data_IF_091426270765
#
_entry.id   IF_091426270765
#
_cell.length_a   1.000
_cell.length_b   1.000
_cell.length_c   1.000
_cell.angle_alpha   90.00
_cell.angle_beta   90.00
_cell.angle_gamma   90.00
#
_symmetry.space_group_name_H-M   'P 1'
#
loop_
_entity.id
_entity.type
_entity.pdbx_description
1 polymer ?
#
# COMPACT_ATOMS: atom_id res chain seq x y z
N UNK A 1 -8.63 -2.41 -0.25
CA UNK A 1 -7.82 -3.10 0.99
C UNK A 1 -6.72 -2.29 0.75
N UNK A 2 -5.21 -3.26 0.20
CA UNK A 2 -4.05 -2.59 0.13
C UNK A 2 -3.28 -0.90 0.00
N UNK A 3 -4.63 -0.32 -0.69
CA UNK A 3 -4.08 1.03 -1.02
C UNK A 3 -4.98 1.66 0.01
N UNK A 4 -5.98 1.52 0.89
CA UNK A 4 -6.01 2.07 2.05
C UNK A 4 -5.31 2.13 3.16
N UNK A 5 -4.29 1.14 3.43
CA UNK A 5 -3.28 0.77 4.22
C UNK A 5 -1.98 1.74 3.73
N UNK A 6 -1.59 1.45 2.55
CA UNK A 6 -0.73 2.32 2.15
C UNK A 6 -0.72 4.38 2.27
N UNK A 7 -2.44 4.42 1.98
CA UNK A 7 -2.61 5.97 2.00
C UNK A 7 -2.64 6.32 3.79
N UNK A 8 -3.36 5.34 4.47
CA UNK A 8 -3.34 6.31 5.75
C UNK A 8 -2.24 5.83 6.54
N UNK A 9 -1.56 4.98 5.85
CA UNK A 9 0.35 4.96 6.52
C UNK A 9 0.95 5.87 5.99
N UNK A 10 1.41 6.24 5.09
CA UNK A 10 1.33 7.78 4.33
C UNK A 10 1.28 8.59 5.46
N UNK A 11 -0.13 8.96 5.39
CA UNK A 11 -0.49 10.45 6.30
C UNK A 11 -0.04 10.29 7.36
N UNK A 12 0.10 8.95 8.20
CA UNK A 12 0.59 9.01 9.46
C UNK A 12 2.02 8.67 9.44
N UNK A 13 2.71 8.66 8.45
CA UNK A 13 4.18 9.20 8.50
C UNK A 13 5.13 7.86 8.53
N UNK A 14 4.49 6.93 7.92
CA UNK A 14 5.20 5.70 7.69
C UNK A 14 5.44 5.56 6.59
N UNK A 15 6.98 4.82 6.29
CA UNK A 15 7.67 4.41 5.19
C UNK A 15 7.32 2.96 4.90
N UNK A 16 6.61 3.15 3.74
CA UNK A 16 5.93 1.99 2.79
C UNK A 16 7.42 1.41 1.96
N UNK A 17 7.26 0.27 2.07
CA UNK A 17 8.08 -1.03 1.43
C UNK A 17 8.03 -1.34 -0.22
N UNK A 18 6.51 -1.88 0.00
CA UNK A 18 6.17 -2.39 -0.77
C UNK A 18 4.45 -2.00 -0.61
N UNK A 19 3.84 -1.93 -1.95
CA UNK A 19 2.18 -2.41 -1.96
C UNK A 19 1.97 -3.27 -3.14
N UNK A 20 1.57 -4.69 -3.02
CA UNK A 20 1.20 -5.70 -3.95
C UNK A 20 -0.16 -5.95 -3.65
N UNK A 21 -1.16 -6.45 -4.69
CA UNK A 21 -1.86 -7.32 -5.05
C UNK A 21 -2.31 -8.56 -5.57
N UNK A 22 -0.45 -9.13 -5.90
CA UNK A 22 -0.04 -10.30 -6.50
C UNK A 22 -0.02 -11.46 -5.21
N UNK A 23 -0.85 -12.41 -5.74
CA UNK A 23 -0.92 -13.56 -4.88
C UNK A 23 1.10 -14.37 -5.03
N UNK A 24 1.50 -14.19 -3.62
CA UNK A 24 2.90 -15.31 -4.03
C UNK A 24 2.52 -16.26 -3.09
N UNK A 25 1.65 -16.83 -2.25
CA UNK A 25 1.79 -17.99 -1.96
C UNK A 25 0.61 -18.56 -1.09
N UNK A 26 -0.72 -17.87 -0.93
CA UNK A 26 -2.25 -17.54 -0.09
C UNK A 26 -2.81 -16.40 0.51
N UNK A 27 -2.19 -15.25 0.18
CA UNK A 27 -2.47 -14.10 0.65
C UNK A 27 -2.97 -13.23 -0.69
N UNK A 28 -4.02 -12.62 -0.24
CA UNK A 28 -4.36 -11.77 -1.33
C UNK A 28 -4.01 -9.90 -1.23
N UNK A 29 -2.89 -10.22 -1.66
CA UNK A 29 -2.03 -8.63 -1.63
C UNK A 29 -1.70 -8.63 -0.39
N UNK A 30 -0.51 -7.60 0.13
CA UNK A 30 -0.42 -7.01 1.16
C UNK A 30 0.32 -5.93 1.04
N UNK A 31 0.67 -4.77 2.18
CA UNK A 31 0.87 -3.95 2.33
C UNK A 31 2.06 -3.91 3.23
N UNK A 32 3.38 -3.15 3.04
CA UNK A 32 4.39 -3.50 4.10
C UNK A 32 5.24 -2.44 3.87
N UNK A 33 5.98 -2.15 5.56
CA UNK A 33 5.86 -0.88 6.22
C UNK A 33 7.85 -0.91 6.70
N UNK A 34 8.43 -0.73 6.43
CA UNK A 34 10.18 -0.87 6.90
C UNK A 34 10.61 -0.17 8.43
N UNK A 35 9.77 -0.90 9.38
CA UNK A 35 10.24 -0.25 11.06
C UNK A 35 11.65 -0.79 11.02
N UNK A 36 12.58 -0.83 10.66
CA UNK A 36 14.05 -1.07 10.53
C UNK A 36 14.43 0.63 10.34
N UNK A 37 14.07 0.32 8.96
CA UNK A 37 14.87 2.32 8.28
C UNK A 37 14.36 2.95 9.23
N UNK A 38 13.02 3.26 9.48
CA UNK A 38 12.40 4.22 10.64
C UNK A 38 12.76 4.22 11.53
N UNK A 39 13.39 3.29 12.20
CA UNK A 39 14.10 3.75 13.70
C UNK A 39 15.45 3.99 13.42
N UNK A 40 16.46 3.57 12.33
CA UNK A 40 17.45 4.12 12.15
C UNK A 40 17.55 5.84 11.62
N UNK A 41 16.69 6.30 11.23
CA UNK A 41 16.24 7.45 10.77
C UNK A 41 15.51 8.22 12.13
N UNK A 42 15.88 7.83 13.22
CA UNK A 42 14.68 8.18 14.73
C UNK A 42 13.30 8.10 14.62
N UNK A 43 12.96 7.31 14.12
CA UNK A 43 11.27 7.24 14.19
C UNK A 43 10.64 5.81 15.44
N UNK A 44 11.96 5.54 15.73
CA UNK A 44 11.65 4.30 16.17
C UNK A 44 9.85 3.84 17.09
N UNK A 45 9.20 4.93 17.23
CA UNK A 45 7.74 4.80 16.96
C UNK A 45 7.16 3.86 16.61
N UNK A 46 7.44 3.49 15.21
CA UNK A 46 7.08 2.68 14.56
C UNK A 46 7.24 1.03 14.98
N UNK A 47 8.10 0.44 16.07
CA UNK A 47 8.78 -0.50 16.49
C UNK A 47 7.38 -0.99 17.07
N UNK A 48 7.06 -2.82 16.73
CA UNK A 48 5.46 -3.25 17.29
C UNK A 48 5.93 -3.21 18.60
N UNK A 49 7.06 -3.56 19.57
CA UNK A 49 7.49 -2.61 20.89
C UNK A 49 7.18 -1.68 22.08
N UNK A 50 6.89 -0.40 20.93
CA UNK A 50 6.70 0.63 21.20
C UNK A 50 4.94 1.01 21.54
N UNK A 51 3.98 0.07 21.45
CA UNK A 51 2.67 0.22 21.77
C UNK A 51 2.11 1.73 21.20
N UNK A 52 2.71 1.59 19.66
CA UNK A 52 2.03 2.84 19.01
C UNK A 52 0.56 2.53 18.87
N UNK A 53 -0.31 3.47 19.19
CA UNK A 53 -1.60 2.99 18.97
C UNK A 53 -2.27 3.54 17.16
N UNK A 54 -1.53 4.09 16.41
CA UNK A 54 -1.43 4.46 14.98
C UNK A 54 -0.94 3.28 14.45
N UNK A 55 -0.76 2.53 14.69
CA UNK A 55 -0.76 0.61 14.33
C UNK A 55 -1.89 0.23 13.98
N UNK A 56 -2.51 0.22 14.29
CA UNK A 56 -3.96 0.05 14.78
C UNK A 56 -4.90 0.61 13.67
N UNK A 57 -4.54 2.28 13.72
CA UNK A 57 -5.47 2.84 12.73
C UNK A 57 -4.99 2.58 11.52
N UNK A 58 -3.67 1.64 11.14
CA UNK A 58 -3.07 1.52 9.91
C UNK A 58 -3.68 0.05 9.41
N UNK A 59 -3.85 -0.64 10.44
CA UNK A 59 -4.65 -2.63 10.39
C UNK A 59 -6.19 -1.86 9.99
N UNK A 60 -7.08 -1.00 10.47
CA UNK A 60 -8.46 -1.00 10.40
C UNK A 60 -8.73 -0.20 9.01
N UNK A 61 -7.25 0.44 8.21
CA UNK A 61 -7.36 1.08 6.77
C UNK A 61 -7.88 0.40 6.02
N UNK A 62 -7.71 -0.83 5.85
CA UNK A 62 -7.78 -1.81 4.42
C UNK A 62 -9.33 -2.05 4.57
N UNK A 63 -9.89 -2.67 5.97
CA UNK A 63 -11.03 -2.80 5.56
C UNK A 63 -11.99 -1.88 6.14
N UNK A 64 -11.91 -0.72 6.14
CA UNK A 64 -12.44 0.47 5.93
C UNK A 64 -12.43 0.92 4.87
N UNK A 65 -11.74 0.88 4.09
CA UNK A 65 -11.73 1.46 2.75
C UNK A 65 -12.19 0.47 1.80
N UNK A 66 -12.85 -0.68 2.12
CA UNK A 66 -13.67 -1.58 1.75
C UNK A 66 -14.67 -1.37 2.09
N UNK A 67 -15.33 -1.04 3.09
CA UNK A 67 -16.47 -0.94 3.68
C UNK A 67 -16.78 0.59 2.50
N UNK A 68 -16.43 1.67 2.81
CA UNK A 68 -16.49 2.70 1.99
C UNK A 68 -16.60 2.32 0.87
N UNK A 69 -16.33 1.79 0.08
CA UNK A 69 -16.37 1.41 -1.62
C UNK A 69 -17.91 0.78 -1.83
N UNK A 70 -17.88 -0.13 -0.65
CA UNK A 70 -19.39 -0.91 -1.20
C UNK A 70 -20.53 0.14 -0.41
N UNK A 71 -20.73 0.72 0.38
CA UNK A 71 -21.25 2.15 0.66
C UNK A 71 -21.63 2.91 -0.60
N UNK A 72 -20.49 3.39 -1.30
CA UNK A 72 -20.78 3.89 -2.41
C UNK A 72 -21.20 3.32 -3.75
N UNK A 73 -21.25 1.97 -3.44
CA UNK A 73 -21.31 1.06 -4.45
C UNK A 73 -22.68 0.10 -4.47
N UNK A 74 -23.14 0.23 -3.48
CA UNK A 74 -24.91 -0.27 -2.65
C UNK A 74 -23.94 -1.83 -2.97
N UNK A 75 -23.00 -2.23 -2.47
CA UNK A 75 -22.50 -3.66 -2.53
C UNK A 75 -22.71 -4.18 -0.72
N UNK A 76 -22.84 -4.97 -0.55
CA UNK A 76 -22.66 -5.92 0.72
C UNK A 76 -21.24 -6.11 1.36
N UNK A 77 -20.78 -5.87 2.44
CA UNK A 77 -19.79 -5.71 2.42
C UNK A 77 -19.50 -6.72 3.27
N UNK A 78 -20.57 -7.81 3.39
CA UNK A 78 -20.29 -9.32 4.45
C UNK A 78 -19.81 -10.14 3.36
N UNK A 79 -19.93 -9.87 1.98
CA UNK A 79 -19.37 -11.25 1.32
C UNK A 79 -17.70 -10.50 1.06
N UNK A 80 -17.32 -9.62 0.91
CA UNK A 80 -16.12 -9.15 1.00
C UNK A 80 -15.17 -9.16 2.69
N UNK A 81 -16.13 -9.41 3.22
CA UNK A 81 -15.72 -9.71 4.94
C UNK A 81 -14.30 -10.20 4.96
N UNK A 82 -13.89 -11.45 4.24
CA UNK A 82 -13.04 -12.71 4.56
C UNK A 82 -11.40 -11.80 4.13
N UNK A 83 -11.51 -10.76 3.24
CA UNK A 83 -9.99 -10.36 3.15
C UNK A 83 -9.76 -9.58 4.47
N UNK A 84 -10.09 -9.58 5.70
CA UNK A 84 -9.65 -8.84 6.14
C UNK A 84 -9.23 -9.37 7.82
N UNK A 85 -9.26 -11.14 7.60
CA UNK A 85 -9.29 -11.84 8.64
C UNK A 85 -7.91 -11.91 9.40
N UNK A 86 -6.44 -11.53 8.78
CA UNK A 86 -5.66 -11.26 8.84
C UNK A 86 -5.29 -10.09 10.11
N UNK A 87 -5.67 -9.18 9.76
CA UNK A 87 -5.78 -7.58 9.92
C UNK A 87 -6.53 -7.67 11.45
N UNK A 88 -7.91 -8.56 11.36
CA UNK A 88 -8.48 -8.38 12.36
C UNK A 88 -7.80 -9.22 13.65
N UNK A 89 -7.41 -10.10 13.18
CA UNK A 89 -6.24 -10.55 13.99
C UNK A 89 -5.28 -10.55 14.58
N UNK A 90 -5.01 -9.28 13.88
CA UNK A 90 -3.57 -8.63 14.29
C UNK A 90 -3.70 -7.45 14.98
N UNK A 91 -5.21 -6.80 15.01
CA UNK A 91 -5.60 -5.47 15.67
C UNK A 91 -6.00 -6.09 16.97
N UNK A 92 -6.77 -7.82 17.05
CA UNK A 92 -7.20 -7.94 18.98
C UNK A 92 -5.46 -8.61 19.27
N UNK A 93 -4.96 -9.35 18.77
CA UNK A 93 -3.58 -9.67 19.47
C UNK A 93 -2.85 -8.08 20.03
N UNK A 94 -2.35 -7.28 18.59
CA UNK A 94 -1.74 -6.31 19.32
C UNK A 94 -2.86 -5.19 20.48
N UNK A 95 -3.54 -5.02 20.43
CA UNK A 95 -4.61 -4.44 21.32
C UNK A 95 -4.47 -4.63 22.68
N UNK A 96 -4.45 -6.27 22.90
CA UNK A 96 -4.37 -6.94 24.14
C UNK A 96 -2.73 -6.82 25.02
N UNK A 97 -2.19 -6.24 23.73
CA UNK A 97 -0.95 -5.89 24.20
C UNK A 97 -0.17 -4.58 24.64
N UNK A 98 -1.55 -3.64 24.01
CA UNK A 98 -1.15 -2.41 24.60
C UNK A 98 -2.54 -1.90 25.91
N UNK A 99 -3.21 -2.70 25.57
CA UNK A 99 -4.45 -2.58 26.57
C UNK A 99 -4.76 -3.14 27.48
N UNK A 100 -4.37 -3.13 28.82
CA UNK A 100 -4.79 -4.14 30.08
C UNK A 100 -6.70 -4.01 30.53
N UNK A 101 -6.82 -3.11 30.12
CA UNK A 101 -8.08 -2.85 30.65
C UNK A 101 -9.53 -3.17 29.21
N UNK A 102 -10.40 -3.57 29.26
CA UNK A 102 -11.09 -3.89 28.13
C UNK A 102 -11.49 -2.79 27.63
N UNK A 103 -12.23 -1.61 28.44
CA UNK A 103 -13.01 -0.76 28.33
C UNK A 103 -12.05 0.49 28.13
N UNK A 104 -10.81 0.54 28.04
CA UNK A 104 -10.04 1.58 27.54
C UNK A 104 -9.90 1.10 26.09
N UNK A 105 -9.33 -0.32 26.08
CA UNK A 105 -8.84 -1.00 24.84
C UNK A 105 -10.15 -0.47 23.78
N UNK A 106 -11.38 -0.87 24.26
CA UNK A 106 -12.70 -0.46 23.04
C UNK A 106 -12.83 0.79 23.11
N UNK A 107 -12.30 1.71 23.38
CA UNK A 107 -12.32 3.12 23.31
C UNK A 107 -11.08 3.64 22.52
N UNK A 108 -10.04 3.19 22.64
CA UNK A 108 -9.23 2.96 21.74
C UNK A 108 -9.00 2.21 20.35
N UNK A 109 -9.68 1.36 20.23
CA UNK A 109 -10.45 0.78 19.19
C UNK A 109 -10.91 1.38 18.30
N UNK A 110 -12.25 1.44 18.93
CA UNK A 110 -13.39 2.53 18.35
C UNK A 110 -12.82 4.05 17.73
N UNK A 111 -11.90 4.64 18.29
CA UNK A 111 -11.12 6.16 18.05
C UNK A 111 -10.34 5.79 16.93
N UNK A 112 -9.23 4.52 17.10
CA UNK A 112 -8.75 4.30 15.84
C UNK A 112 -9.60 4.31 14.56
N UNK A 113 -9.96 3.17 14.79
CA UNK A 113 -11.00 2.84 13.59
C UNK A 113 -11.57 3.84 12.87
N UNK A 114 -12.13 5.05 13.53
CA UNK A 114 -12.77 6.51 13.42
C UNK A 114 -11.63 6.92 12.77
N UNK A 115 -10.62 7.25 12.91
CA UNK A 115 -9.53 7.79 12.67
C UNK A 115 -9.45 7.52 11.22
N UNK A 116 -9.06 6.48 11.11
CA UNK A 116 -8.86 5.30 9.58
C UNK A 116 -10.01 5.97 8.63
N UNK A 117 -11.26 6.10 8.92
CA UNK A 117 -11.70 6.51 8.37
C UNK A 117 -12.16 8.19 7.72
N UNK A 118 -11.85 8.82 8.76
CA UNK A 118 -11.76 9.92 8.65
C UNK A 118 -10.47 9.96 7.69
N UNK A 119 -9.55 10.19 7.61
CA UNK A 119 -8.21 10.13 6.79
C UNK A 119 -8.59 9.46 5.58
N UNK A 120 -9.24 7.89 5.20
CA UNK A 120 -9.62 7.38 4.09
C UNK A 120 -10.64 8.79 2.80
N UNK A 121 -11.55 9.15 4.11
CA UNK A 121 -12.59 9.71 3.66
C UNK A 121 -11.85 11.29 2.81
N UNK A 122 -11.19 11.65 3.76
CA UNK A 122 -10.09 13.21 3.10
C UNK A 122 -9.32 12.71 1.98
N UNK A 123 -8.70 11.60 1.85
CA UNK A 123 -7.32 11.28 0.95
C UNK A 123 -8.22 10.18 -0.02
N UNK A 124 -8.96 10.16 -0.41
CA UNK A 124 -9.70 9.66 -1.47
C UNK A 124 -10.28 9.17 -2.45
N UNK A 125 -9.32 10.49 -2.84
CA UNK A 125 -8.36 10.40 -4.42
C UNK A 125 -7.01 9.67 -4.33
N UNK A 126 -6.18 9.97 -3.74
CA UNK A 126 -5.05 9.49 -3.38
C UNK A 126 -5.37 8.12 -3.13
N UNK A 127 -6.18 7.24 -2.87
CA UNK A 127 -6.38 5.55 -2.76
C UNK A 127 -7.05 5.56 -4.15
N UNK A 128 -7.45 6.29 -4.98
CA UNK A 128 -7.90 5.97 -6.43
C UNK A 128 -6.83 6.04 -6.96
N UNK A 129 -6.01 6.64 -6.78
CA UNK A 129 -4.79 7.36 -7.68
C UNK A 129 -3.95 5.91 -7.47
N UNK A 130 -3.53 5.40 -6.21
CA UNK A 130 -2.88 4.17 -5.93
C UNK A 130 -3.31 3.27 -6.29
N UNK A 131 -4.60 2.62 -6.29
CA UNK A 131 -5.33 1.66 -7.28
C UNK A 131 -5.42 1.70 -8.12
N UNK A 132 -5.46 2.76 -9.17
CA UNK A 132 -5.30 2.47 -11.03
C UNK A 132 -3.89 1.67 -11.19
N UNK A 133 -2.67 2.51 -10.47
CA UNK A 133 -1.60 2.05 -11.09
C UNK A 133 -1.37 0.55 -10.36
N UNK A 134 -1.52 0.06 -9.10
CA UNK A 134 -1.60 -0.86 -8.03
C UNK A 134 -2.47 -2.02 -9.10
N UNK A 135 -3.74 -1.55 -9.67
CA UNK A 135 -4.22 -2.51 -10.96
C UNK A 135 -3.17 -2.91 -12.13
N UNK A 136 -2.84 -2.34 -12.55
CA UNK A 136 -2.02 -2.11 -13.82
C UNK A 136 -0.46 -2.69 -13.45
N UNK A 137 0.15 -2.75 -12.94
CA UNK A 137 1.05 -2.77 -12.10
C UNK A 137 1.76 -3.69 -11.24
N UNK A 138 -0.01 -4.21 -10.76
CA UNK A 138 0.31 -5.53 -9.77
C UNK A 138 0.87 -5.23 -8.08
N UNK A 139 2.12 -4.54 -8.49
CA UNK A 139 2.86 -4.08 -7.11
C UNK A 139 3.64 -2.86 -7.23
N UNK A 140 3.74 -2.30 -6.03
CA UNK A 140 4.48 -0.98 -6.35
C UNK A 140 5.51 -1.21 -5.43
N UNK A 141 6.80 -0.09 -5.33
CA UNK A 141 7.97 -0.20 -4.81
C UNK A 141 7.32 0.87 -3.24
N UNK A 142 7.78 1.17 -2.50
CA UNK A 142 7.50 2.03 -1.65
C UNK A 142 7.91 3.63 -1.96
N UNK A 143 9.18 3.53 -3.04
CA UNK A 143 9.09 5.24 -3.73
C UNK A 143 7.79 5.67 -4.57
N UNK A 144 7.63 4.30 -5.36
CA UNK A 144 6.27 4.61 -6.44
C UNK A 144 5.05 4.78 -5.61
N UNK A 145 4.90 4.32 -4.43
CA UNK A 145 3.25 4.19 -3.65
C UNK A 145 3.56 6.18 -3.03
N UNK A 146 4.49 6.34 -2.21
CA UNK A 146 4.83 7.81 -1.77
C UNK A 146 4.68 8.38 -2.78
N UNK A 147 5.31 8.24 -3.71
CA UNK A 147 5.22 9.40 -4.86
C UNK A 147 4.02 9.66 -5.32
N UNK A 148 3.15 8.39 -6.04
CA UNK A 148 1.62 8.55 -6.34
C UNK A 148 0.46 9.19 -5.36
N UNK A 149 0.77 8.99 -3.94
CA UNK A 149 0.04 9.44 -2.94
C UNK A 149 0.54 11.00 -2.65
N UNK A 150 1.90 11.36 -2.73
CA UNK A 150 2.14 12.69 -2.43
C UNK A 150 1.52 13.80 -3.26
N UNK A 151 1.94 13.22 -4.73
CA UNK A 151 1.12 13.96 -6.04
C UNK A 151 -0.18 14.27 -5.52
N UNK A 152 -1.04 13.15 -5.80
CA UNK A 152 -2.71 13.17 -5.35
C UNK A 152 -2.95 13.71 -3.94
N UNK A 153 -1.92 14.29 -3.03
CA UNK A 153 -2.41 14.95 -2.07
C UNK A 153 -1.60 16.26 -1.77
N UNK A 154 -1.15 16.69 -3.16
CA UNK A 154 -0.50 18.30 -3.85
C UNK A 154 0.46 18.33 -2.51
N UNK A 155 1.07 17.60 -2.06
CA UNK A 155 2.03 17.72 -1.05
C UNK A 155 3.34 18.19 -1.95
N UNK A 156 4.37 19.49 -1.65
CA UNK A 156 5.88 19.64 -2.11
C UNK A 156 6.25 18.35 -1.66
N UNK A 157 7.15 17.36 -2.21
CA UNK A 157 7.55 16.01 -2.16
C UNK A 157 9.00 16.53 -1.07
N UNK A 158 8.95 16.57 0.18
CA UNK A 158 10.15 17.02 1.07
C UNK A 158 9.69 16.45 2.59
N UNK A 159 10.10 15.17 3.09
CA UNK A 159 10.25 14.56 4.03
C UNK A 159 11.11 13.41 4.03
N UNK A 160 11.81 13.00 5.29
CA UNK A 160 12.68 12.07 5.37
C UNK A 160 12.57 10.96 4.33
N UNK A 161 11.49 10.20 4.02
CA UNK A 161 11.36 9.41 3.56
C UNK A 161 11.98 9.43 2.11
N UNK A 162 11.85 10.65 1.73
CA UNK A 162 12.61 10.92 0.27
C UNK A 162 13.93 10.43 0.32
N UNK A 163 14.58 11.20 1.11
CA UNK A 163 16.01 10.61 1.39
C UNK A 163 16.38 9.14 1.35
N UNK A 164 15.18 8.30 1.64
CA UNK A 164 15.64 7.43 1.71
C UNK A 164 15.58 6.28 0.66
N UNK A 165 14.66 6.87 -0.10
CA UNK A 165 13.48 6.36 -1.29
C UNK A 165 14.27 7.10 -2.60
N UNK A 166 14.63 7.98 -2.34
CA UNK A 166 15.21 8.52 -3.90
C UNK A 166 16.59 7.70 -4.74
N UNK A 167 17.19 6.64 -3.97
CA UNK A 167 17.99 5.68 -4.60
C UNK A 167 17.34 4.41 -4.90
N UNK A 168 16.37 4.54 -5.61
CA UNK A 168 15.10 2.92 -5.85
C UNK A 168 15.41 2.74 -7.54
N UNK A 169 15.60 2.45 -7.94
CA UNK A 169 15.87 2.00 -9.38
C UNK A 169 14.88 1.74 -9.97
N UNK A 170 13.83 1.68 -9.73
CA UNK A 170 12.90 1.02 -10.22
C UNK A 170 12.12 2.82 -10.07
N UNK A 171 11.79 2.71 -9.42
CA UNK A 171 11.62 5.12 -8.82
C UNK A 171 12.22 6.02 -10.14
N UNK A 172 13.58 5.54 -10.13
CA UNK A 172 14.18 6.40 -11.21
C UNK A 172 13.61 5.77 -13.03
N UNK A 173 13.23 4.78 -13.27
CA UNK A 173 12.70 4.57 -14.37
C UNK A 173 11.29 4.31 -14.28
N UNK A 174 10.67 5.04 -13.68
CA UNK A 174 9.30 5.27 -13.41
C UNK A 174 8.44 5.61 -14.72
N UNK A 175 8.71 7.23 -14.82
CA UNK A 175 8.45 7.39 -15.94
C UNK A 175 8.70 6.47 -17.43
N UNK A 176 9.47 6.29 -17.61
CA UNK A 176 9.99 4.90 -18.34
C UNK A 176 9.09 3.88 -19.15
N UNK A 177 8.48 3.59 -17.46
CA UNK A 177 7.33 2.46 -17.38
C UNK A 177 6.41 2.84 -17.84
N UNK A 178 5.75 3.94 -16.96
CA UNK A 178 4.12 4.56 -17.24
C UNK A 178 4.37 5.07 -18.78
N UNK A 179 5.02 5.55 -19.30
CA UNK A 179 5.06 5.65 -20.90
C UNK A 179 5.02 4.42 -21.95
N UNK A 180 5.50 3.20 -21.30
CA UNK A 180 5.28 2.31 -21.81
C UNK A 180 4.20 1.81 -21.81
N UNK A 181 3.85 1.36 -20.78
CA UNK A 181 2.54 0.67 -20.27
C UNK A 181 1.39 1.70 -21.20
N UNK A 182 1.42 3.15 -21.18
CA UNK A 182 0.54 4.53 -21.56
C UNK A 182 0.49 3.64 -23.18
N UNK A 183 1.43 3.37 -24.07
CA UNK A 183 1.55 3.21 -25.00
C UNK A 183 1.13 1.75 -25.53
N UNK A 184 1.39 0.92 -24.75
CA UNK A 184 0.44 -0.36 -25.00
C UNK A 184 -0.98 -0.63 -24.94
N UNK A 185 -1.46 -0.15 -23.76
CA UNK A 185 -2.75 0.43 -23.89
C UNK A 185 -3.22 0.99 -24.95
N UNK A 186 -2.54 2.00 -25.37
CA UNK A 186 -2.98 3.06 -26.37
C UNK A 186 -3.06 2.13 -27.63
N UNK A 187 -2.39 1.33 -28.00
CA UNK A 187 -2.15 0.55 -29.07
C UNK A 187 -3.54 -0.80 -29.05
N UNK A 188 -3.75 -0.98 -27.96
CA UNK A 188 -4.55 -2.39 -27.88
C UNK A 188 -5.85 -1.21 -27.81
N UNK A 189 -6.30 -0.27 -27.33
CA UNK A 189 -7.91 0.43 -27.40
C UNK A 189 -8.07 1.18 -29.23
N UNK A 190 -6.87 1.31 -29.54
CA UNK A 190 -6.92 1.32 -31.30
C UNK A 190 -6.83 0.25 -32.35
N UNK A 191 -6.92 -0.83 -31.61
CA UNK A 191 -7.28 -2.16 -32.35
C UNK A 191 -5.56 -2.39 -33.14
N UNK A 192 -4.22 -1.65 -32.46
CA UNK A 192 -3.03 -2.09 -33.51
C UNK A 192 -1.92 -3.25 -32.80
N UNK A 193 -2.91 -3.99 -31.69
CA UNK A 193 -2.21 -5.14 -31.18
C UNK A 193 -3.56 -5.84 -30.52
N UNK A 194 -3.37 -7.11 -30.36
CA UNK A 194 -4.78 -7.54 -29.37
C UNK A 194 -4.36 -7.95 -28.35
N UNK A 195 -5.04 -8.45 -27.31
CA UNK A 195 -5.20 -9.08 -26.38
C UNK A 195 -3.80 -9.50 -25.90
N UNK A 196 -3.51 -10.60 -26.40
CA UNK A 196 -2.52 -11.52 -25.88
C UNK A 196 -1.37 -10.42 -26.06
N UNK A 197 -1.04 -9.84 -27.22
CA UNK A 197 0.28 -9.14 -27.36
C UNK A 197 -0.02 -8.63 -26.21
N UNK A 198 -1.12 -7.61 -26.05
CA UNK A 198 -1.80 -6.64 -24.58
C UNK A 198 -0.69 -7.30 -23.28
N UNK A 199 -1.16 -8.25 -23.44
CA UNK A 199 -0.88 -9.60 -21.93
C UNK A 199 0.64 -9.66 -21.92
N UNK A 200 1.02 -10.30 -23.27
CA UNK A 200 2.91 -10.88 -23.16
C UNK A 200 3.36 -8.60 -22.88
N UNK A 201 2.77 -8.02 -23.68
CA UNK A 201 3.79 -6.56 -23.13
C UNK A 201 3.57 -6.49 -21.81
N UNK A 202 2.82 -6.48 -20.63
CA UNK A 202 2.81 -5.93 -19.36
C UNK A 202 3.48 -7.41 -18.86
N UNK A 203 3.58 -8.49 -19.01
CA UNK A 203 4.27 -9.33 -18.25
C UNK A 203 6.33 -9.04 -18.59
N UNK A 204 6.28 -8.32 -20.14
CA UNK A 204 7.60 -8.37 -20.25
C UNK A 204 7.78 -6.63 -19.17
N UNK A 205 7.39 -5.76 -19.37
CA UNK A 205 7.61 -4.63 -18.64
C UNK A 205 7.53 -5.20 -16.94
N UNK A 206 6.49 -6.16 -16.23
CA UNK A 206 6.84 -6.66 -14.97
C UNK A 206 7.93 -7.22 -14.77
N UNK A 207 8.67 -8.26 -15.74
CA UNK A 207 9.36 -9.15 -15.60
C UNK A 207 10.75 -7.66 -15.42
N UNK A 208 11.05 -6.99 -16.58
CA UNK A 208 11.98 -6.18 -16.61
C UNK A 208 11.94 -5.43 -15.10
N UNK A 209 10.92 -4.73 -14.17
CA UNK A 209 10.71 -4.29 -13.31
C UNK A 209 10.96 -4.99 -11.94
N UNK A 210 10.89 -6.54 -12.13
CA UNK A 210 11.10 -7.89 -11.15
C UNK A 210 12.80 -7.84 -11.47
N UNK A 211 13.45 -8.05 -12.64
CA UNK A 211 14.83 -7.87 -12.48
C UNK A 211 15.63 -6.78 -12.23
N UNK A 212 14.98 -6.03 -12.26
CA UNK A 212 15.67 -4.18 -11.29
C UNK A 212 15.41 -4.42 -10.22
N UNK A 213 14.62 -4.86 -9.24
CA UNK A 213 14.26 -4.69 -7.93
C UNK A 213 15.59 -5.96 -7.78
N UNK A 214 15.62 -7.14 -8.30
CA UNK A 214 16.33 -8.14 -7.89
C UNK A 214 17.98 -7.80 -7.71
N UNK A 215 17.90 -6.77 -8.44
CA UNK A 215 19.32 -6.37 -8.57
C UNK A 215 20.09 -5.45 -7.52
N UNK A 216 19.10 -5.00 -6.92
CA UNK A 216 19.04 -4.19 -5.58
C UNK A 216 19.10 -4.79 -4.74
N UNK A 217 20.04 -4.11 -3.67
CA UNK A 217 19.64 -4.83 -1.76
C UNK A 217 19.05 -4.77 -1.39
N UNK A 218 17.67 -3.69 -1.40
CA UNK A 218 16.28 -4.41 -0.68
C UNK A 218 15.34 -5.69 -1.87
N UNK A 219 15.97 -5.92 -2.96
CA UNK A 219 15.30 -7.29 -2.76
C UNK A 219 15.60 -8.29 -1.97
N UNK A 220 16.57 -8.21 -1.00
CA UNK A 220 17.30 -9.58 0.24
C UNK A 220 15.95 -9.45 0.87
N UNK A 221 14.96 -7.88 0.97
CA UNK A 221 13.96 -7.77 2.02
C UNK A 221 12.56 -7.85 1.25
N UNK A 222 12.39 -7.53 0.23
CA UNK A 222 11.28 -8.02 -0.90
C UNK A 222 11.23 -9.24 -1.41
N UNK A 223 12.32 -10.12 -1.58
CA UNK A 223 11.94 -11.60 -2.21
C UNK A 223 11.83 -12.54 -1.40
N UNK A 224 11.35 -12.55 -0.38
CA UNK A 224 10.46 -13.13 0.48
C UNK A 224 9.21 -13.02 0.18
N UNK A 225 8.47 -12.09 -0.73
CA UNK A 225 7.53 -11.81 -1.34
C UNK A 225 6.92 -12.26 -2.42
N UNK A 226 8.14 -13.02 -3.06
CA UNK A 226 7.24 -12.92 -4.92
C UNK A 226 8.00 -14.83 -4.79
#
# INVERSE_FOLDING_TARGET
HEAGHAVVGHVIGRLIALVSVKQATSYRGCCRFDSYTESAHHHDQWQKGRQNPELLTILYAGAVAVSLLCEQRGWDYEVLRTSNLQDEAEIEQLSREMFADDAQRNIALDACRKQACDLLTTHWNAVKALVGELLALQWLTGAEAHSIIGEALGKEQVDWRWGVLQADPINQRRTEFEVQLKQLVADFLKGVITEQELDEGMAKIQQERLTILQSTPAWHFFGSLF
#
